data_IF_102207112739
#
_entry.id   IF_102207112739
#
_cell.length_a   1.000
_cell.length_b   1.000
_cell.length_c   1.000
_cell.angle_alpha   90.00
_cell.angle_beta   90.00
_cell.angle_gamma   90.00
#
_symmetry.space_group_name_H-M   'P 1'
#
loop_
_entity.id
_entity.type
_entity.pdbx_description
1 polymer ?
#
# COMPACT_ATOMS: atom_id res chain seq x y z
N UNK A 1 5.06 -5.20 3.60
CA UNK A 1 4.40 -3.66 2.97
C UNK A 1 3.16 -3.15 3.58
N UNK A 2 3.71 -1.81 3.94
CA UNK A 2 2.50 -1.04 4.68
C UNK A 2 2.07 0.06 3.75
N UNK A 3 0.50 0.33 3.48
CA UNK A 3 -0.17 1.36 3.03
C UNK A 3 -0.84 2.00 3.83
N UNK A 4 -1.19 3.50 4.43
CA UNK A 4 -2.00 4.13 4.87
C UNK A 4 -2.03 5.53 4.20
N UNK A 5 -3.21 6.35 4.89
CA UNK A 5 -3.33 7.64 4.79
C UNK A 5 -4.27 8.13 6.28
N UNK A 6 -3.35 9.26 5.94
CA UNK A 6 -3.92 10.29 7.59
C UNK A 6 -4.08 11.68 7.12
N UNK A 7 -4.00 12.33 8.50
CA UNK A 7 -4.37 14.09 8.17
C UNK A 7 -2.94 14.55 7.62
N UNK A 8 -2.12 14.10 8.20
CA UNK A 8 -0.50 14.63 7.83
C UNK A 8 0.36 13.39 7.51
N UNK A 9 1.91 13.90 6.73
CA UNK A 9 2.04 12.66 6.36
C UNK A 9 3.27 11.67 7.13
N UNK A 10 3.47 12.28 8.22
CA UNK A 10 4.07 11.76 9.50
C UNK A 10 3.38 10.41 10.27
N UNK A 11 2.06 11.10 10.16
CA UNK A 11 0.96 10.03 10.54
C UNK A 11 1.16 9.03 9.79
N UNK A 12 0.71 9.19 8.57
CA UNK A 12 0.38 8.37 7.25
C UNK A 12 1.21 7.27 7.24
N UNK A 13 2.99 7.64 7.48
CA UNK A 13 4.05 6.78 7.31
C UNK A 13 3.84 5.75 8.83
N UNK A 14 3.65 6.40 10.18
CA UNK A 14 3.60 5.65 11.30
C UNK A 14 2.75 4.15 11.31
N UNK A 15 1.40 4.66 10.40
CA UNK A 15 0.53 4.05 10.10
C UNK A 15 0.35 2.88 9.04
N UNK A 16 1.61 3.64 8.08
CA UNK A 16 1.99 2.30 6.93
C UNK A 16 2.95 1.63 7.59
N UNK A 17 3.90 2.12 8.36
CA UNK A 17 4.67 0.97 8.87
C UNK A 17 4.24 -0.19 10.08
N UNK A 18 3.10 0.61 10.71
CA UNK A 18 2.84 -0.35 11.70
C UNK A 18 2.16 -1.89 11.13
N UNK A 19 1.78 -1.25 9.91
CA UNK A 19 0.99 -2.63 9.04
C UNK A 19 1.70 -3.79 9.00
N UNK A 20 2.93 -3.66 8.83
CA UNK A 20 3.98 -4.70 8.50
C UNK A 20 5.42 -4.17 8.99
N UNK A 21 5.91 -4.31 10.14
CA UNK A 21 7.27 -3.69 10.20
C UNK A 21 8.58 -4.65 10.10
N UNK A 22 8.36 -5.95 9.56
CA UNK A 22 8.59 -6.87 9.81
C UNK A 22 9.37 -6.71 8.29
N UNK A 23 8.69 -6.70 7.70
CA UNK A 23 8.83 -6.76 5.50
C UNK A 23 9.38 -4.48 5.22
N UNK A 24 9.18 -3.85 6.25
CA UNK A 24 9.86 -2.87 6.39
C UNK A 24 11.32 -2.34 6.55
N UNK A 25 12.50 -3.32 6.87
CA UNK A 25 13.57 -3.51 6.98
C UNK A 25 14.32 -3.46 5.47
N UNK A 26 14.66 -2.44 5.72
CA UNK A 26 15.59 -1.91 4.19
C UNK A 26 14.79 -1.97 3.44
N UNK A 27 13.65 -0.87 3.56
CA UNK A 27 12.35 0.00 2.77
C UNK A 27 12.92 0.41 1.84
N UNK A 28 11.79 0.48 0.89
CA UNK A 28 11.44 1.86 0.30
C UNK A 28 10.15 2.57 0.42
N UNK A 29 10.57 3.90 0.84
CA UNK A 29 9.06 4.80 1.27
C UNK A 29 8.63 5.82 0.20
N UNK A 30 7.68 5.70 -0.08
CA UNK A 30 7.08 6.36 -0.69
C UNK A 30 6.28 7.11 -0.34
N UNK A 31 6.33 8.93 -0.53
CA UNK A 31 5.24 10.01 0.16
C UNK A 31 4.62 10.33 -1.21
N UNK A 32 3.20 10.94 -0.96
CA UNK A 32 2.58 11.85 -1.92
C UNK A 32 2.28 13.47 -1.68
N UNK A 33 3.27 13.66 -0.87
CA UNK A 33 3.29 15.08 -0.17
C UNK A 33 4.98 15.83 -0.07
N UNK A 34 5.21 16.69 0.52
CA UNK A 34 6.34 17.13 0.75
C UNK A 34 6.65 16.41 2.08
N UNK A 35 8.02 15.78 2.16
CA UNK A 35 8.57 15.01 3.52
C UNK A 35 9.24 16.37 4.43
N UNK A 36 8.60 16.30 5.80
CA UNK A 36 8.92 17.09 6.76
C UNK A 36 10.37 16.77 7.24
N UNK A 37 11.01 17.42 8.18
CA UNK A 37 12.07 16.38 9.09
C UNK A 37 11.52 15.86 10.18
N UNK A 38 9.99 16.50 10.58
CA UNK A 38 9.21 14.95 11.66
C UNK A 38 9.56 14.17 11.38
N UNK A 39 8.59 13.76 9.91
CA UNK A 39 9.08 12.48 9.40
C UNK A 39 10.33 11.67 9.09
N UNK A 40 11.30 12.39 9.06
CA UNK A 40 12.33 11.91 9.17
C UNK A 40 13.24 11.46 10.42
N UNK A 41 13.20 12.16 11.37
CA UNK A 41 13.28 11.71 12.11
C UNK A 41 12.88 10.30 12.90
N UNK A 42 11.35 9.60 12.61
CA UNK A 42 11.20 8.54 12.61
C UNK A 42 11.88 6.96 12.13
N UNK A 43 12.85 7.19 10.93
CA UNK A 43 13.59 6.76 10.43
C UNK A 43 14.80 7.17 10.16
N UNK A 44 15.43 8.10 10.96
CA UNK A 44 16.85 8.53 10.33
C UNK A 44 17.74 7.62 11.83
N UNK A 45 17.25 7.51 12.63
CA UNK A 45 18.23 6.17 13.91
C UNK A 45 18.15 5.04 12.88
N UNK A 46 19.43 4.61 12.81
CA UNK A 46 19.49 3.31 11.93
C UNK A 46 18.69 2.55 13.27
N UNK A 47 18.93 2.33 14.37
CA UNK A 47 18.62 1.57 15.58
C UNK A 47 17.37 1.38 15.25
N UNK A 48 16.67 2.13 14.85
CA UNK A 48 14.92 2.39 14.85
C UNK A 48 14.34 1.41 13.53
N UNK A 49 14.27 1.84 11.99
CA UNK A 49 14.59 1.66 11.40
C UNK A 49 15.79 1.26 10.39
N UNK A 50 16.09 0.71 8.92
CA UNK A 50 17.03 0.67 7.81
C UNK A 50 15.84 0.86 6.89
N UNK A 51 15.80 1.84 6.36
CA UNK A 51 15.37 2.33 4.97
C UNK A 51 16.77 2.81 3.46
N UNK A 52 16.11 2.36 2.61
CA UNK A 52 17.59 2.22 1.57
C UNK A 52 17.03 3.20 0.76
N UNK A 53 15.73 3.92 0.42
CA UNK A 53 14.94 4.55 -0.26
C UNK A 53 14.40 5.55 0.15
N UNK A 54 14.24 6.74 -0.08
CA UNK A 54 12.86 7.68 0.48
C UNK A 54 12.50 8.55 -1.13
N UNK A 55 11.19 8.47 -1.83
CA UNK A 55 11.04 9.23 -2.96
C UNK A 55 9.85 9.67 -2.42
N UNK A 56 9.95 11.25 -2.73
CA UNK A 56 8.33 12.25 -2.65
C UNK A 56 8.39 13.45 -3.42
N UNK A 57 7.16 14.13 -4.02
CA UNK A 57 7.37 15.69 -4.65
C UNK A 57 8.72 16.51 -4.21
N UNK A 58 8.52 16.91 -2.85
CA UNK A 58 9.72 17.37 -2.58
C UNK A 58 10.26 17.19 -0.90
N UNK A 59 10.90 17.52 -0.64
CA UNK A 59 11.49 17.83 0.86
C UNK A 59 11.47 18.80 1.69
N UNK A 60 11.25 19.56 2.99
CA UNK A 60 12.18 20.38 3.50
C UNK A 60 13.51 20.51 3.34
N UNK A 61 14.58 21.83 3.74
CA UNK A 61 15.67 21.96 3.91
C UNK A 61 15.95 21.22 4.73
N UNK A 62 15.15 21.08 6.34
CA UNK A 62 15.99 21.01 7.78
C UNK A 62 15.68 19.01 7.00
N UNK A 63 15.07 18.50 6.63
CA UNK A 63 14.40 17.18 6.05
C UNK A 63 15.78 16.87 5.51
N UNK A 64 16.39 17.69 3.96
CA UNK A 64 17.48 17.41 3.35
C UNK A 64 18.87 17.29 4.22
N UNK A 65 19.25 18.48 4.94
CA UNK A 65 20.35 18.14 6.14
C UNK A 65 20.52 17.01 6.89
N UNK A 66 19.41 16.86 7.31
CA UNK A 66 18.87 15.55 8.58
C UNK A 66 19.83 14.34 7.39
N UNK A 67 18.97 13.98 6.33
CA UNK A 67 19.08 12.89 5.87
C UNK A 67 20.77 12.65 5.03
N UNK A 68 21.31 13.88 4.77
CA UNK A 68 22.77 13.80 4.11
C UNK A 68 23.47 13.04 4.83
N UNK A 69 23.30 12.82 6.28
CA UNK A 69 23.82 12.36 7.64
C UNK A 69 23.93 10.94 7.63
N UNK A 70 23.17 10.25 6.18
CA UNK A 70 23.07 8.69 5.78
C UNK A 70 23.55 8.59 4.53
N UNK A 71 25.02 8.55 4.16
CA UNK A 71 25.28 8.71 3.04
C UNK A 71 25.18 7.55 2.09
N UNK A 72 24.33 6.03 3.13
CA UNK A 72 23.67 5.21 1.97
C UNK A 72 21.95 5.24 1.57
N UNK A 73 21.60 6.23 2.24
CA UNK A 73 19.82 6.53 1.96
C UNK A 73 19.87 7.40 0.82
N UNK A 74 18.89 6.62 -0.07
CA UNK A 74 18.86 7.43 -1.63
C UNK A 74 17.57 8.25 -1.30
N UNK A 75 17.61 9.38 -1.86
CA UNK A 75 16.96 10.50 -1.19
C UNK A 75 16.49 11.16 -3.16
N UNK A 76 15.01 10.75 -3.38
CA UNK A 76 14.59 10.69 -4.98
C UNK A 76 13.66 12.14 -4.88
N UNK A 77 13.79 13.45 -5.25
CA UNK A 77 12.85 14.05 -5.34
C UNK A 77 11.79 14.31 -6.82
N UNK A 78 10.64 13.94 -6.74
CA UNK A 78 10.03 13.77 -8.36
C UNK A 78 9.30 14.99 -9.01
N UNK A 79 9.27 16.12 -7.81
CA UNK A 79 8.72 17.42 -8.13
C UNK A 79 7.31 17.83 -8.26
N UNK A 80 6.91 16.39 -8.67
CA UNK A 80 5.47 16.26 -8.57
C UNK A 80 5.03 14.56 -9.10
N UNK A 81 3.92 14.28 -9.22
CA UNK A 81 3.36 13.07 -9.55
C UNK A 81 2.36 13.51 -11.20
N UNK A 82 3.77 13.55 -11.75
CA UNK A 82 3.04 13.45 -13.55
C UNK A 82 2.82 11.58 -13.29
N UNK A 83 1.89 11.47 -14.62
CA UNK A 83 1.17 10.25 -15.15
C UNK A 83 2.04 10.01 -16.07
N UNK A 84 3.48 9.74 -16.15
CA UNK A 84 4.64 9.61 -16.59
C UNK A 84 4.05 9.01 -18.22
N UNK A 85 4.89 7.81 -18.57
CA UNK A 85 5.04 7.26 -19.75
C UNK A 85 3.25 6.51 -19.74
N UNK A 86 2.71 6.58 -20.92
CA UNK A 86 1.27 5.96 -21.30
C UNK A 86 1.72 4.26 -21.95
N UNK A 87 2.91 4.19 -21.72
CA UNK A 87 3.42 2.69 -22.35
C UNK A 87 4.42 2.24 -21.26
N UNK A 88 3.89 0.98 -20.80
CA UNK A 88 4.70 0.15 -20.43
C UNK A 88 5.69 -1.24 -21.31
N UNK A 89 7.32 -1.08 -21.04
CA UNK A 89 7.95 -2.10 -22.36
C UNK A 89 8.27 -3.12 -21.04
N UNK A 90 8.52 -4.14 -21.70
CA UNK A 90 8.96 -5.44 -20.85
C UNK A 90 9.90 -6.01 -22.03
N UNK A 91 11.20 -6.37 -21.69
CA UNK A 91 11.66 -7.62 -22.70
C UNK A 91 11.43 -9.02 -22.50
N UNK A 92 11.23 -9.59 -23.35
CA UNK A 92 11.52 -11.22 -23.36
C UNK A 92 12.36 -11.29 -24.39
N UNK A 93 12.60 -12.71 -23.96
CA UNK A 93 13.52 -13.65 -24.91
C UNK A 93 13.12 -13.44 -26.56
N UNK A 94 13.45 -12.88 -27.42
CA UNK A 94 13.40 -12.52 -28.49
C UNK A 94 12.43 -11.39 -28.80
N UNK A 95 11.92 -10.41 -28.45
CA UNK A 95 11.45 -9.74 -28.48
C UNK A 95 10.85 -8.47 -27.21
N UNK A 96 9.91 -7.91 -27.48
CA UNK A 96 9.34 -6.96 -26.50
C UNK A 96 7.79 -7.09 -26.06
N UNK A 97 7.12 -7.13 -24.79
CA UNK A 97 6.24 -6.57 -24.77
C UNK A 97 6.01 -5.53 -24.41
N UNK A 98 4.56 -4.70 -25.29
CA UNK A 98 4.45 -3.22 -24.96
C UNK A 98 2.83 -3.59 -24.17
N UNK A 99 2.52 -2.51 -23.67
CA UNK A 99 1.11 -2.58 -22.88
C UNK A 99 1.26 -1.03 -23.16
N UNK A 100 -0.25 -0.22 -22.51
CA UNK A 100 -0.93 0.34 -22.20
C UNK A 100 -0.99 0.73 -20.23
N UNK A 101 -0.14 1.76 -19.81
CA UNK A 101 -0.25 1.83 -18.60
C UNK A 101 -1.36 2.02 -17.66
N UNK A 102 -1.80 0.96 -17.00
CA UNK A 102 -3.16 1.24 -16.21
C UNK A 102 -3.58 2.75 -15.47
N UNK A 103 -3.85 3.44 -16.18
CA UNK A 103 -4.20 4.47 -15.56
C UNK A 103 -5.94 4.88 -15.26
N UNK A 104 -6.25 3.40 -15.20
CA UNK A 104 -8.00 3.68 -14.63
C UNK A 104 -8.37 4.42 -13.43
N UNK A 105 -9.10 5.38 -13.21
CA UNK A 105 -9.34 5.61 -12.06
C UNK A 105 -10.93 5.46 -12.32
N UNK A 106 -11.18 4.77 -11.61
CA UNK A 106 -12.58 4.09 -11.00
C UNK A 106 -13.71 5.37 -10.62
N UNK A 107 -14.60 5.23 -11.36
CA UNK A 107 -15.71 6.07 -10.82
C UNK A 107 -16.72 5.58 -10.00
N UNK A 108 -16.99 5.68 -8.87
CA UNK A 108 -17.56 5.23 -7.49
C UNK A 108 -19.10 5.17 -8.13
N UNK A 109 -19.37 6.22 -8.88
CA UNK A 109 -21.04 5.94 -9.56
C UNK A 109 -21.44 4.66 -10.71
N UNK A 110 -19.96 3.92 -10.95
CA UNK A 110 -20.72 2.88 -11.73
C UNK A 110 -20.31 1.79 -11.22
N UNK A 111 -20.25 1.89 -9.79
CA UNK A 111 -19.80 0.52 -8.74
C UNK A 111 -21.44 -0.50 -8.28
N UNK A 112 -21.30 -1.37 -8.43
CA UNK A 112 -22.38 -2.13 -8.74
C UNK A 112 -22.47 -2.86 -6.80
N UNK A 113 -23.58 -3.34 -6.55
CA UNK A 113 -23.44 -3.99 -5.37
C UNK A 113 -24.69 -5.21 -5.10
N UNK A 114 -24.10 -6.13 -5.92
CA UNK A 114 -24.70 -7.14 -5.76
C UNK A 114 -25.72 -7.85 -4.29
N UNK A 115 -25.16 -7.31 -3.26
CA UNK A 115 -25.73 -7.70 -2.01
C UNK A 115 -26.87 -6.77 -1.40
N UNK A 116 -27.81 -7.32 -1.09
CA UNK A 116 -28.94 -6.65 -0.13
C UNK A 116 -28.72 -5.40 0.23
N UNK A 117 -27.94 -5.57 1.60
CA UNK A 117 -27.03 -4.55 2.22
C UNK A 117 -26.17 -3.87 1.19
N UNK A 118 -26.22 -2.34 1.48
CA UNK A 118 -25.46 -1.40 0.63
C UNK A 118 -24.39 -0.59 1.87
N UNK A 119 -22.98 -0.74 1.51
CA UNK A 119 -22.31 -0.21 2.20
C UNK A 119 -22.48 1.74 2.73
N UNK A 120 -22.63 1.45 4.30
CA UNK A 120 -22.53 3.37 4.07
C UNK A 120 -21.08 3.74 3.65
N UNK A 121 -21.48 5.03 3.63
CA UNK A 121 -20.59 6.14 3.24
C UNK A 121 -19.45 5.89 3.60
N UNK A 122 -18.98 5.84 5.09
CA UNK A 122 -17.62 5.47 5.87
C UNK A 122 -17.09 4.15 5.30
N UNK A 123 -17.92 2.63 4.85
CA UNK A 123 -17.61 1.69 4.68
C UNK A 123 -16.90 1.83 3.00
N UNK A 124 -17.76 2.60 2.62
CA UNK A 124 -17.65 2.51 1.32
C UNK A 124 -15.97 3.46 0.64
N UNK A 125 -15.53 4.47 1.48
CA UNK A 125 -14.74 4.84 1.52
C UNK A 125 -13.60 4.16 2.33
N UNK A 126 -13.36 3.08 2.81
CA UNK A 126 -12.64 2.29 3.07
C UNK A 126 -12.26 0.47 2.37
N UNK A 127 -14.08 0.59 1.37
CA UNK A 127 -13.24 -0.16 0.47
C UNK A 127 -12.83 0.39 -0.80
N UNK A 128 -12.92 1.61 -1.06
CA UNK A 128 -12.23 2.10 -1.93
C UNK A 128 -11.01 2.49 -1.82
N UNK A 129 -10.52 2.79 -0.45
CA UNK A 129 -9.03 2.77 -0.33
C UNK A 129 -8.51 1.46 -0.48
N UNK A 130 -9.06 0.20 0.25
CA UNK A 130 -8.45 -0.96 0.04
C UNK A 130 -8.41 -1.11 -1.85
N UNK A 131 -9.66 -1.02 -2.69
CA UNK A 131 -9.19 -0.99 -3.89
C UNK A 131 -8.23 -0.86 -4.88
N UNK A 132 -8.31 0.84 -4.11
CA UNK A 132 -6.86 1.55 -4.47
C UNK A 132 -5.50 1.34 -4.44
N UNK A 133 -5.22 0.61 -3.18
CA UNK A 133 -3.54 -0.16 -2.81
C UNK A 133 -3.77 -1.43 -3.46
N UNK A 134 -4.44 -1.90 -3.45
CA UNK A 134 -5.16 -3.44 -4.00
C UNK A 134 -4.53 -3.69 -5.32
N UNK A 135 -4.59 -2.36 -6.16
CA UNK A 135 -4.23 -2.26 -7.69
C UNK A 135 -2.77 -2.21 -7.70
N UNK A 136 -2.30 -1.97 -6.48
CA UNK A 136 -0.28 -1.79 -6.85
C UNK A 136 0.13 -2.81 -6.06
N UNK A 137 -0.87 -4.14 -5.53
CA UNK A 137 -0.65 -5.44 -5.26
C UNK A 137 -0.52 -6.64 -6.19
N UNK A 138 1.03 -7.11 -6.09
CA UNK A 138 0.98 -8.04 -7.30
C UNK A 138 -0.01 -9.28 -6.96
N UNK A 139 -0.38 -9.87 -8.06
CA UNK A 139 -1.58 -10.88 -8.11
C UNK A 139 -0.84 -12.40 -7.94
N UNK A 140 -2.10 -13.23 -7.43
CA UNK A 140 -2.86 -13.14 -7.12
C UNK A 140 -2.85 -12.45 -5.91
N UNK A 141 -3.50 -11.46 -5.42
CA UNK A 141 -3.36 -10.30 -4.41
C UNK A 141 -4.89 -9.94 -3.70
N UNK A 142 -4.67 -10.54 -2.31
CA UNK A 142 -5.50 -9.59 -1.34
C UNK A 142 -5.94 -8.54 -0.59
N UNK A 143 -5.99 -7.54 0.18
CA UNK A 143 -5.44 -6.93 1.19
C UNK A 143 -7.25 -6.60 1.49
N UNK A 144 -6.55 -6.42 2.80
CA UNK A 144 -7.71 -6.27 4.23
C UNK A 144 -7.07 -4.76 4.85
N UNK A 145 -7.92 -4.24 4.51
CA UNK A 145 -7.86 -2.61 5.77
C UNK A 145 -8.85 -2.55 6.32
N UNK A 146 -8.54 -1.32 7.72
CA UNK A 146 -9.11 -1.02 8.67
C UNK A 146 -8.51 0.60 8.64
N UNK A 147 -9.31 1.36 8.49
CA UNK A 147 -9.44 2.69 8.95
C UNK A 147 -8.15 3.39 8.30
N UNK A 148 -8.47 3.08 6.81
CA UNK A 148 -7.10 3.47 5.47
C UNK A 148 -6.19 3.13 6.09
N UNK A 149 -6.04 1.87 6.39
CA UNK A 149 -4.36 1.27 6.29
C UNK A 149 -4.59 0.08 6.13
N UNK A 150 -3.74 -0.58 5.14
CA UNK A 150 -3.73 -1.86 4.42
C UNK A 150 -2.98 -2.81 5.77
N UNK A 151 -3.84 -3.66 6.44
CA UNK A 151 -2.95 -4.31 7.49
C UNK A 151 -2.98 -5.69 7.38
N UNK A 152 -3.67 -6.23 6.54
CA UNK A 152 -3.25 -7.63 5.72
C UNK A 152 -3.06 -7.44 3.97
N UNK A 153 -2.09 -7.89 3.87
CA UNK A 153 -1.63 -8.20 2.19
C UNK A 153 -0.96 -9.51 1.97
N UNK A 154 -2.17 -10.25 0.83
CA UNK A 154 -1.75 -11.36 0.18
C UNK A 154 -1.28 -11.17 -0.54
N UNK A 155 0.11 -10.82 -1.09
CA UNK A 155 0.79 -10.42 -2.37
C UNK A 155 1.15 -11.73 -3.05
N UNK A 156 0.89 -11.96 -4.65
CA UNK A 156 1.76 -12.61 -5.75
C UNK A 156 1.84 -14.25 -4.94
N UNK A 157 0.33 -14.87 -4.82
CA UNK A 157 0.25 -16.33 -4.25
C UNK A 157 0.34 -17.20 -5.97
N UNK A 158 0.24 -17.94 -5.83
CA UNK A 158 -0.21 -19.03 -6.73
C UNK A 158 -1.33 -19.15 -7.16
N UNK A 159 -2.36 -18.97 -5.91
CA UNK A 159 -4.20 -19.15 -6.20
C UNK A 159 -4.75 -18.06 -5.11
N UNK A 160 -5.47 -17.63 -5.22
CA UNK A 160 -6.58 -16.69 -4.40
C UNK A 160 -6.60 -17.26 -3.22
N UNK A 161 -6.79 -18.51 -3.00
CA UNK A 161 -7.10 -18.87 -1.48
C UNK A 161 -5.65 -18.68 -0.42
N UNK A 162 -4.47 -18.99 -0.60
CA UNK A 162 -3.42 -18.69 -0.45
C UNK A 162 -3.17 -17.05 -0.11
N UNK A 163 -3.67 -16.28 -1.14
CA UNK A 163 -3.52 -14.55 -0.80
C UNK A 163 -4.43 -14.58 0.54
N UNK A 164 -5.74 -14.93 0.44
CA UNK A 164 -6.68 -14.46 1.51
C UNK A 164 -6.43 -14.65 2.80
N UNK A 165 -5.56 -16.38 2.74
CA UNK A 165 -5.40 -16.72 4.08
C UNK A 165 -4.06 -16.04 4.58
N UNK A 166 -3.31 -15.67 3.71
CA UNK A 166 -1.98 -14.96 4.04
C UNK A 166 -2.53 -13.67 4.10
N UNK A 167 -3.57 -13.03 3.69
CA UNK A 167 -3.73 -11.53 4.34
C UNK A 167 -4.79 -11.46 5.76
N UNK A 168 -5.37 -12.44 5.93
CA UNK A 168 -6.07 -12.91 7.11
C UNK A 168 -5.37 -12.83 8.11
N UNK A 169 -4.09 -13.95 8.55
CA UNK A 169 -2.55 -13.88 9.16
C UNK A 169 -2.21 -12.42 9.55
N UNK A 170 -2.31 -11.86 8.42
CA UNK A 170 -0.77 -10.63 8.80
C UNK A 170 -2.38 -9.63 9.48
N UNK A 171 -3.50 -9.87 8.95
CA UNK A 171 -4.50 -8.54 9.91
C UNK A 171 -4.79 -9.10 11.32
N UNK A 172 -4.68 -10.40 11.19
CA UNK A 172 -5.17 -10.82 12.61
C UNK A 172 -3.88 -10.49 13.78
N UNK A 173 -2.44 -10.63 13.23
CA UNK A 173 -1.17 -10.38 13.87
C UNK A 173 -1.10 -8.93 13.85
N UNK A 174 -1.67 -8.30 13.10
CA UNK A 174 -1.78 -6.27 12.94
C UNK A 174 -2.57 -6.04 14.44
N UNK A 175 -3.73 -6.60 14.42
CA UNK A 175 -5.21 -6.39 15.41
C UNK A 175 -4.26 -6.89 16.66
N UNK A 176 -3.91 -7.78 17.11
CA UNK A 176 -3.09 -8.22 18.15
C UNK A 176 -2.16 -7.46 18.59
N UNK A 177 -0.74 -7.27 17.32
CA UNK A 177 -0.03 -6.23 18.20
C UNK A 177 -0.38 -4.84 18.58
N UNK A 178 -1.21 -4.30 17.75
CA UNK A 178 -2.01 -2.90 17.73
C UNK A 178 -2.78 -2.99 18.60
N UNK A 179 -3.21 -3.79 19.14
CA UNK A 179 -4.59 -3.86 20.43
C UNK A 179 -5.86 -3.41 19.57
N UNK A 180 -5.71 -3.73 18.07
CA UNK A 180 -6.93 -2.78 17.36
C UNK A 180 -8.16 -4.02 17.09
N UNK A 181 -9.44 -3.79 17.68
CA UNK A 181 -10.57 -4.91 17.95
C UNK A 181 -10.71 -5.23 16.18
N UNK A 182 -10.71 -6.62 16.33
CA UNK A 182 -11.13 -7.56 15.24
C UNK A 182 -12.00 -7.32 14.79
N UNK A 183 -12.73 -6.87 13.27
CA UNK A 183 -13.82 -6.64 12.60
C UNK A 183 -13.94 -5.15 12.07
N UNK A 184 -15.11 -4.96 10.97
CA UNK A 184 -15.39 -4.03 10.44
C UNK A 184 -13.99 -3.41 9.68
N UNK A 185 -13.54 -5.00 8.74
CA UNK A 185 -12.63 -4.60 7.74
C UNK A 185 -13.25 -4.60 6.43
N UNK A 186 -12.79 -3.43 5.49
CA UNK A 186 -12.87 -3.98 4.17
C UNK A 186 -11.65 -4.94 3.53
N UNK A 187 -12.10 -5.43 2.74
CA UNK A 187 -11.44 -6.58 1.79
C UNK A 187 -11.41 -6.55 0.21
N UNK A 188 -9.99 -6.29 -0.55
CA UNK A 188 -9.84 -5.57 -2.05
C UNK A 188 -8.96 -7.00 -2.20
N UNK A 189 -9.84 -7.51 -4.04
CA UNK A 189 -9.36 -8.47 -4.70
C UNK A 189 -8.64 -8.17 -5.93
N UNK A 190 -7.55 -8.22 -6.72
CA UNK A 190 -7.24 -7.73 -8.05
C UNK A 190 -8.16 -8.47 -8.83
N UNK A 191 -8.69 -9.49 -8.74
CA UNK A 191 -9.62 -10.04 -9.07
C UNK A 191 -11.00 -10.98 -9.06
N UNK A 192 -11.99 -11.79 -9.78
CA UNK A 192 -13.00 -12.05 -9.18
C UNK A 192 -12.77 -13.45 -8.85
N UNK A 193 -13.58 -14.13 -7.61
CA UNK A 193 -12.77 -15.23 -6.84
C UNK A 193 -13.43 -16.53 -7.47
N UNK A 194 -12.81 -17.43 -8.84
CA UNK A 194 -13.29 -18.33 -8.84
C UNK A 194 -13.99 -19.85 -7.92
N UNK A 195 -15.12 -20.03 -8.51
CA UNK A 195 -16.21 -21.17 -8.16
C UNK A 195 -15.91 -21.18 -6.71
N UNK A 196 -16.57 -20.58 -5.47
CA UNK A 196 -16.70 -21.24 -4.61
C UNK A 196 -15.83 -21.34 -3.63
N UNK A 197 -14.00 -21.30 -4.03
CA UNK A 197 -13.20 -21.58 -3.70
C UNK A 197 -12.72 -21.20 -1.83
N UNK A 198 -13.48 -19.82 -1.88
CA UNK A 198 -12.99 -19.05 -0.87
C UNK A 198 -14.56 -18.84 0.29
N UNK A 199 -14.94 -19.51 -0.16
CA UNK A 199 -16.41 -20.04 0.89
C UNK A 199 -16.78 -21.13 0.94
N UNK A 200 -15.79 -22.47 1.00
CA UNK A 200 -16.22 -23.47 0.56
C UNK A 200 -14.76 -24.26 1.78
N UNK A 201 -13.73 -23.61 1.96
CA UNK A 201 -12.80 -23.84 2.54
C UNK A 201 -12.37 -23.65 4.05
#
# INVERSE_FOLDING_TARGET
CGSAVAEDITAAYDRAFACDPKSAFGGIIACNREVPYELVEHFADQNKQFVEVIIAPSYTAEALERMAKRPNLRVLATGGVDHGAQVELRSIDGGMLVQEVDHVTEDPATFTFPTDRKPTDAEMAELEFAWKVCKGVKSNAILISKGKAGIGMGPGQPNRVDSALLACERAEDFCEREGVEKGGFACASDAFFPFCLLYTS
#
